data_IF_059159058764
#
_entry.id   IF_059159058764
#
_cell.length_a   1.000
_cell.length_b   1.000
_cell.length_c   1.000
_cell.angle_alpha   90.00
_cell.angle_beta   90.00
_cell.angle_gamma   90.00
#
_symmetry.space_group_name_H-M   'P 1'
#
loop_
_entity.id
_entity.type
_entity.pdbx_description
1 polymer ?
#
# COMPACT_ATOMS: atom_id res chain seq x y z
N UNK A 1 24.09 4.85 -9.46
CA UNK A 1 22.75 4.67 -8.53
C UNK A 1 22.10 3.29 -8.23
N UNK A 2 23.25 2.56 -9.04
CA UNK A 2 23.58 0.88 -8.55
C UNK A 2 23.15 0.25 -6.82
N UNK A 3 24.33 1.10 -6.40
CA UNK A 3 24.83 0.54 -5.07
C UNK A 3 23.70 1.45 -3.83
N UNK A 4 22.34 2.31 -3.97
CA UNK A 4 21.60 2.75 -2.92
C UNK A 4 20.75 2.18 -2.88
N UNK A 5 20.36 1.23 -4.17
CA UNK A 5 18.88 0.64 -4.48
C UNK A 5 19.30 -0.76 -3.48
N UNK A 6 20.52 -1.50 -3.96
CA UNK A 6 21.12 -2.60 -3.09
C UNK A 6 20.86 -2.56 -1.88
N UNK A 7 21.62 -1.33 -1.39
CA UNK A 7 21.30 -1.13 -0.03
C UNK A 7 20.03 -1.20 0.81
N UNK A 8 19.04 -0.16 0.30
CA UNK A 8 17.77 -0.19 0.49
C UNK A 8 17.07 -1.57 0.60
N UNK A 9 17.05 -2.26 -0.20
CA UNK A 9 16.52 -3.51 -0.63
C UNK A 9 17.36 -5.09 0.84
N UNK A 10 18.11 -4.65 1.05
CA UNK A 10 18.87 -5.30 2.21
C UNK A 10 18.17 -4.73 3.47
N UNK A 11 18.00 -3.46 3.78
CA UNK A 11 17.72 -3.17 4.76
C UNK A 11 16.32 -3.19 5.07
N UNK A 12 15.40 -3.36 4.11
CA UNK A 12 13.93 -3.98 3.99
C UNK A 12 14.41 -5.37 3.89
N UNK A 13 14.56 -6.07 3.65
CA UNK A 13 15.16 -7.62 4.09
C UNK A 13 14.91 -7.64 4.99
N UNK A 14 16.18 -7.05 6.28
CA UNK A 14 16.45 -7.31 7.34
C UNK A 14 14.88 -6.62 8.11
N UNK A 15 14.81 -5.46 8.13
CA UNK A 15 13.41 -5.13 8.38
C UNK A 15 12.06 -5.59 8.35
N UNK A 16 11.71 -6.63 7.59
CA UNK A 16 10.64 -7.42 6.84
C UNK A 16 10.46 -8.70 8.27
N UNK A 17 11.78 -9.24 8.07
CA UNK A 17 11.99 -10.34 8.78
C UNK A 17 11.66 -9.94 10.28
N UNK A 18 12.72 -8.74 11.01
CA UNK A 18 12.09 -8.40 12.43
C UNK A 18 11.07 -7.90 12.68
N UNK A 19 10.21 -7.88 11.45
CA UNK A 19 8.70 -7.10 11.65
C UNK A 19 8.01 -8.79 12.08
N UNK A 20 8.31 -9.63 11.15
CA UNK A 20 7.55 -10.88 11.20
C UNK A 20 8.12 -11.29 12.84
N UNK A 21 9.13 -11.71 12.72
CA UNK A 21 9.39 -12.35 14.38
C UNK A 21 9.20 -11.75 15.44
N UNK A 22 9.51 -10.16 15.34
CA UNK A 22 8.73 -9.34 17.05
C UNK A 22 7.81 -8.50 16.66
N UNK A 23 7.45 -8.09 15.58
CA UNK A 23 6.21 -7.21 15.78
C UNK A 23 6.70 -5.69 15.44
N UNK A 24 5.57 -5.06 14.99
CA UNK A 24 6.50 -3.47 14.42
C UNK A 24 7.40 -2.72 15.25
N UNK A 25 6.22 -2.26 16.68
CA UNK A 25 6.76 -1.95 17.87
C UNK A 25 8.13 -1.67 18.23
N UNK A 26 8.38 -3.31 18.55
CA UNK A 26 9.55 -3.69 19.16
C UNK A 26 10.88 -3.54 17.91
N UNK A 27 10.57 -3.19 16.79
CA UNK A 27 11.80 -3.22 15.87
C UNK A 27 12.55 -2.14 15.90
N UNK A 28 13.62 -2.15 16.16
CA UNK A 28 14.54 -0.54 16.54
C UNK A 28 15.49 -0.62 15.48
N UNK A 29 15.90 0.85 14.63
CA UNK A 29 17.00 1.03 13.72
C UNK A 29 18.07 -0.13 14.11
N UNK A 30 18.43 0.10 15.30
CA UNK A 30 19.79 -0.55 15.78
C UNK A 30 19.99 -2.07 15.01
N UNK A 31 18.51 -2.67 15.51
CA UNK A 31 18.52 -4.04 15.21
C UNK A 31 18.51 -4.43 13.73
N UNK A 32 17.99 -3.23 12.81
CA UNK A 32 17.71 -3.72 11.78
C UNK A 32 18.90 -3.34 10.93
N UNK A 33 20.36 -2.59 11.67
CA UNK A 33 20.88 -2.32 10.72
C UNK A 33 22.22 -3.32 11.28
N UNK A 34 21.80 -3.82 12.63
CA UNK A 34 22.81 -5.42 12.86
C UNK A 34 22.07 -6.66 12.10
N UNK A 35 20.94 -6.58 11.63
CA UNK A 35 20.40 -7.58 10.80
C UNK A 35 21.05 -7.46 9.69
N UNK A 36 21.51 -6.53 9.22
CA UNK A 36 21.51 -6.05 7.90
C UNK A 36 23.36 -6.20 7.63
N UNK A 37 23.69 -6.38 8.36
CA UNK A 37 25.28 -5.87 8.69
C UNK A 37 26.16 -4.73 8.19
N UNK A 38 25.20 -3.79 8.56
CA UNK A 38 25.21 -2.31 8.13
C UNK A 38 25.54 -1.22 8.68
N UNK A 39 26.36 -0.02 9.11
CA UNK A 39 26.19 0.96 9.91
C UNK A 39 25.36 1.66 9.93
N UNK A 40 24.86 1.98 11.62
CA UNK A 40 23.45 2.27 11.93
C UNK A 40 23.44 4.04 10.72
N UNK A 41 24.35 4.60 10.71
CA UNK A 41 24.37 6.12 10.04
C UNK A 41 23.63 5.70 8.39
N UNK A 42 24.24 4.89 7.71
CA UNK A 42 23.68 4.07 6.63
C UNK A 42 22.29 3.75 6.71
N UNK A 43 21.32 3.61 7.43
CA UNK A 43 19.95 3.56 7.53
C UNK A 43 19.66 5.14 7.33
N UNK A 44 20.23 6.29 7.95
CA UNK A 44 19.95 7.91 7.81
C UNK A 44 20.07 8.47 6.72
N UNK A 45 21.03 7.75 5.80
CA UNK A 45 21.26 8.43 4.29
C UNK A 45 19.98 8.05 3.53
N UNK A 46 19.41 6.90 3.79
CA UNK A 46 17.90 6.25 3.12
C UNK A 46 17.00 6.53 2.99
N UNK A 47 16.53 6.43 4.86
CA UNK A 47 15.17 6.81 5.80
C UNK A 47 15.52 7.52 7.03
N UNK A 48 14.72 8.09 7.11
CA UNK A 48 14.42 8.82 8.31
C UNK A 48 13.96 8.08 9.26
N UNK A 49 12.97 7.08 9.50
CA UNK A 49 12.70 6.37 10.40
C UNK A 49 12.09 5.38 9.41
N UNK A 50 11.84 4.10 10.55
CA UNK A 50 11.14 2.95 10.28
C UNK A 50 9.20 3.22 9.60
N UNK A 51 9.08 4.15 9.62
CA UNK A 51 7.49 4.63 8.85
C UNK A 51 7.79 4.70 7.83
N UNK A 52 8.88 5.63 7.26
CA UNK A 52 9.16 6.19 5.80
C UNK A 52 9.90 4.46 5.56
N UNK A 53 10.64 3.64 5.97
CA UNK A 53 10.72 2.69 5.51
C UNK A 53 9.45 1.67 5.04
N UNK A 54 8.61 1.75 5.86
CA UNK A 54 7.53 0.79 5.64
C UNK A 54 6.86 1.40 4.00
N UNK A 55 6.41 2.94 4.07
CA UNK A 55 5.96 3.43 3.02
C UNK A 55 6.65 3.08 1.52
N UNK A 56 8.02 2.93 1.58
CA UNK A 56 8.93 2.75 0.47
C UNK A 56 8.60 1.69 0.34
N UNK A 57 8.76 0.39 1.32
CA UNK A 57 8.51 -0.58 0.64
C UNK A 57 6.93 -0.87 -0.12
N UNK A 58 5.81 -0.37 0.37
CA UNK A 58 4.55 -0.12 -0.20
C UNK A 58 4.54 -0.04 -1.61
N UNK A 59 5.40 1.75 -1.88
CA UNK A 59 5.52 2.30 -3.03
C UNK A 59 6.07 1.40 -3.87
N UNK A 60 7.32 0.61 -4.07
CA UNK A 60 8.04 -0.09 -4.44
C UNK A 60 7.20 -1.06 -4.71
N UNK A 61 6.81 -1.86 -3.69
CA UNK A 61 6.67 -3.92 -3.88
C UNK A 61 5.27 -3.69 -4.49
N UNK A 62 5.13 -3.21 -4.14
CA UNK A 62 3.10 -2.58 -4.90
C UNK A 62 2.60 -1.79 -5.69
N UNK A 63 2.84 -0.43 -5.30
CA UNK A 63 2.44 1.34 -6.09
C UNK A 63 3.00 1.04 -6.99
N UNK A 64 4.43 1.29 -7.56
CA UNK A 64 4.85 1.11 -8.67
C UNK A 64 4.61 0.22 -9.70
N UNK A 65 4.74 -1.33 -9.42
CA UNK A 65 4.15 -2.36 -10.03
C UNK A 65 2.87 -1.87 -10.92
N UNK A 66 1.81 -1.55 -10.04
CA UNK A 66 0.63 -1.19 -10.19
C UNK A 66 0.56 -0.12 -11.28
N UNK A 67 0.95 1.14 -11.20
CA UNK A 67 1.28 2.28 -11.92
C UNK A 67 2.11 2.15 -13.35
N UNK A 68 3.20 1.25 -13.51
CA UNK A 68 3.54 0.80 -14.51
C UNK A 68 2.33 -0.05 -15.58
N UNK A 69 1.41 -0.70 -15.27
CA UNK A 69 0.25 -1.05 -15.39
C UNK A 69 -0.62 -0.12 -15.80
N UNK A 70 -1.04 0.84 -15.59
CA UNK A 70 -1.57 1.39 -15.44
C UNK A 70 -2.31 1.64 -17.05
N UNK A 71 -1.11 2.26 -17.90
CA UNK A 71 -1.40 2.40 -19.35
C UNK A 71 -2.10 0.81 -20.17
N UNK A 72 -2.31 -0.15 -19.88
CA UNK A 72 -1.75 -1.73 -20.50
C UNK A 72 -2.93 -2.27 -19.80
N UNK A 73 -3.11 -2.31 -18.24
CA UNK A 73 -4.14 -3.47 -17.88
C UNK A 73 -5.22 -2.47 -16.74
N UNK A 74 -6.44 -3.61 -17.26
CA UNK A 74 -7.70 -3.15 -16.78
C UNK A 74 -7.68 -2.95 -14.98
N UNK A 75 -8.59 -1.93 -14.44
CA UNK A 75 -8.14 -1.70 -13.06
C UNK A 75 -8.56 -2.48 -12.14
N UNK A 76 -9.28 -3.30 -12.57
CA UNK A 76 -9.62 -4.32 -11.68
C UNK A 76 -8.53 -6.15 -11.68
N UNK A 77 -7.48 -5.86 -12.83
CA UNK A 77 -6.39 -6.74 -12.61
C UNK A 77 -5.41 -5.86 -11.85
N UNK A 78 -4.98 -4.56 -11.80
CA UNK A 78 -4.44 -4.17 -10.74
C UNK A 78 -4.83 -4.24 -9.85
N UNK A 79 -6.30 -3.53 -8.98
CA UNK A 79 -7.17 -4.30 -7.70
C UNK A 79 -6.57 -5.53 -7.26
N UNK A 80 -7.02 -6.41 -8.25
CA UNK A 80 -6.55 -7.94 -8.23
C UNK A 80 -4.91 -8.21 -7.68
N UNK A 81 -4.16 -7.48 -8.50
CA UNK A 81 -2.49 -7.62 -7.91
C UNK A 81 -2.88 -7.16 -6.35
N UNK A 82 -3.01 -6.24 -6.13
CA UNK A 82 -2.77 -5.28 -4.82
C UNK A 82 -3.21 -6.07 -3.65
N UNK A 83 -4.36 -7.02 -3.88
CA UNK A 83 -4.88 -7.84 -2.79
C UNK A 83 -4.24 -9.11 -2.75
N UNK A 84 -3.89 -9.50 -4.10
CA UNK A 84 -2.72 -10.98 -4.15
C UNK A 84 -1.29 -10.68 -3.64
N UNK A 85 -0.72 -9.48 -3.45
CA UNK A 85 0.36 -8.75 -3.16
C UNK A 85 0.21 -8.54 -0.96
N UNK A 86 -0.81 -8.00 -1.02
CA UNK A 86 -1.26 -7.81 0.52
C UNK A 86 -1.45 -9.41 0.78
N UNK A 87 -2.40 -10.03 0.51
CA UNK A 87 -2.22 -11.68 0.78
C UNK A 87 -0.68 -12.77 0.91
N UNK A 88 -0.24 -12.32 0.01
CA UNK A 88 1.39 -13.04 0.23
C UNK A 88 1.95 -12.20 1.20
N UNK A 89 2.06 -11.42 1.66
CA UNK A 89 2.65 -10.00 2.70
C UNK A 89 2.05 -10.43 4.13
N UNK A 90 0.94 -11.23 3.99
CA UNK A 90 0.15 -11.04 4.95
C UNK A 90 -0.02 -10.83 6.56
N UNK A 91 1.23 -11.58 6.51
CA UNK A 91 2.43 -12.02 8.33
C UNK A 91 2.67 -10.48 8.36
N UNK A 92 3.39 -10.08 7.61
CA UNK A 92 4.10 -8.63 8.06
C UNK A 92 3.51 -7.24 7.57
N UNK A 93 2.19 -6.79 7.08
CA UNK A 93 1.39 -6.29 6.78
C UNK A 93 0.36 -6.26 8.29
N UNK A 94 0.22 -7.13 8.37
CA UNK A 94 -0.87 -7.45 9.55
C UNK A 94 -0.21 -7.12 11.12
N UNK A 95 1.48 -7.36 10.96
CA UNK A 95 2.13 -6.77 12.53
C UNK A 95 2.25 -5.09 12.40
N UNK A 96 2.28 -4.61 11.21
CA UNK A 96 1.99 -3.62 11.06
C UNK A 96 1.19 -2.49 11.02
N UNK A 97 -0.23 -3.00 10.32
CA UNK A 97 -1.42 -2.59 11.01
C UNK A 97 -1.86 -2.78 12.35
N UNK A 98 -1.61 -3.79 13.55
CA UNK A 98 -2.20 -4.23 14.56
C UNK A 98 -1.31 -3.05 15.35
N UNK A 99 -0.65 -1.99 14.83
CA UNK A 99 0.11 -1.18 15.61
C UNK A 99 -0.76 0.25 15.61
N UNK A 100 -0.97 0.56 16.94
CA UNK A 100 -1.98 1.71 16.69
C UNK A 100 -0.84 3.08 17.34
N UNK A 101 -0.71 3.64 16.01
CA UNK A 101 0.62 4.74 16.67
C UNK A 101 0.39 6.11 15.61
N UNK A 102 1.02 7.41 16.06
CA UNK A 102 0.64 8.30 15.21
C UNK A 102 1.03 8.92 13.56
N UNK A 103 1.61 7.78 13.12
CA UNK A 103 2.27 7.74 11.90
C UNK A 103 1.77 6.34 11.11
N UNK A 104 0.90 6.20 11.38
CA UNK A 104 -0.06 4.70 10.74
C UNK A 104 0.76 4.54 9.23
N UNK A 105 0.79 3.28 9.04
CA UNK A 105 0.68 3.14 7.72
C UNK A 105 -0.60 3.36 7.23
N UNK A 106 -1.70 3.18 7.60
CA UNK A 106 -3.04 3.19 6.85
C UNK A 106 -2.99 5.03 6.27
N UNK A 107 -2.65 6.05 7.13
CA UNK A 107 -2.01 7.45 6.07
C UNK A 107 -1.68 7.27 4.81
N UNK A 108 -0.48 6.51 5.07
CA UNK A 108 0.74 6.48 3.36
C UNK A 108 -0.13 5.85 2.65
N UNK A 109 -1.18 4.72 3.13
CA UNK A 109 -1.88 3.66 2.39
C UNK A 109 -3.17 4.56 1.46
N UNK A 110 -4.18 5.06 2.03
CA UNK A 110 -4.75 6.16 1.52
C UNK A 110 -4.20 7.18 1.10
N UNK A 111 -3.36 8.06 1.28
CA UNK A 111 -2.52 8.29 0.18
C UNK A 111 -2.19 8.20 -1.53
N UNK A 112 -1.84 6.99 -1.32
CA UNK A 112 -1.69 6.16 -2.53
C UNK A 112 -2.71 5.38 -3.26
N UNK A 113 -3.81 5.24 -2.32
CA UNK A 113 -4.89 4.79 -2.91
C UNK A 113 -5.45 6.09 -3.67
N UNK A 114 -5.98 7.41 -2.95
CA UNK A 114 -6.41 8.32 -3.44
C UNK A 114 -5.26 8.89 -4.77
N UNK A 115 -4.04 8.48 -4.65
CA UNK A 115 -3.19 8.72 -6.67
C UNK A 115 -3.99 7.50 -7.11
N UNK A 116 -3.84 6.82 -7.02
CA UNK A 116 -4.73 5.26 -7.73
C UNK A 116 -5.95 5.93 -8.14
N UNK A 117 -6.66 6.29 -7.79
CA UNK A 117 -8.22 6.27 -7.65
C UNK A 117 -8.38 7.67 -9.01
N UNK A 118 -7.37 8.76 -8.45
CA UNK A 118 -7.30 9.80 -9.16
C UNK A 118 -6.76 9.35 -10.47
N UNK A 119 -6.30 8.51 -10.61
CA UNK A 119 -5.54 7.68 -12.26
C UNK A 119 -7.21 6.83 -13.25
N UNK A 120 -7.47 6.20 -12.05
CA UNK A 120 -8.45 5.31 -12.95
C UNK A 120 -9.66 6.25 -13.05
N UNK A 121 -10.26 7.38 -12.03
CA UNK A 121 -11.37 8.00 -12.50
C UNK A 121 -11.19 9.28 -13.94
N UNK A 122 -9.83 9.61 -14.11
CA UNK A 122 -9.25 10.16 -15.20
C UNK A 122 -9.57 9.19 -16.39
N UNK A 123 -8.79 7.86 -16.42
CA UNK A 123 -9.01 7.36 -17.57
C UNK A 123 -10.47 6.52 -17.82
N UNK A 124 -11.36 6.43 -16.77
CA UNK A 124 -12.46 5.88 -17.09
C UNK A 124 -13.69 6.45 -17.38
N UNK A 125 -13.78 7.90 -16.70
CA UNK A 125 -14.72 9.21 -16.97
C UNK A 125 -13.82 10.11 -17.11
N UNK A 126 -13.69 10.48 -18.45
CA UNK A 126 -13.05 11.71 -19.20
C UNK A 126 -13.64 12.95 -18.87
N UNK A 127 -15.04 12.89 -18.40
CA UNK A 127 -15.69 13.56 -17.46
C UNK A 127 -15.32 14.99 -16.71
N UNK A 128 -14.66 13.16 -15.80
CA UNK A 128 -14.28 13.50 -14.52
C UNK A 128 -13.25 14.79 -14.43
N UNK A 129 -12.54 15.22 -14.59
CA UNK A 129 -11.65 16.28 -15.16
C UNK A 129 -12.42 18.28 -15.18
N UNK A 130 -13.77 17.62 -15.36
CA UNK A 130 -14.32 18.59 -15.71
C UNK A 130 -15.42 18.90 -14.32
N UNK A 131 -15.18 18.39 -13.08
CA UNK A 131 -16.01 18.06 -11.77
C UNK A 131 -15.31 19.52 -10.99
N UNK A 132 -16.34 19.86 -10.23
CA UNK A 132 -15.64 20.88 -8.98
C UNK A 132 -14.46 20.11 -8.12
N UNK A 133 -13.31 20.92 -8.07
CA UNK A 133 -12.19 20.55 -7.06
C UNK A 133 -12.49 19.83 -5.66
N UNK A 134 -13.60 20.13 -5.29
CA UNK A 134 -14.13 19.91 -3.45
C UNK A 134 -14.66 17.89 -4.34
N UNK A 135 -15.57 18.19 -5.11
CA UNK A 135 -16.29 17.12 -5.63
C UNK A 135 -15.95 15.58 -6.04
N UNK A 136 -14.08 16.37 -7.10
CA UNK A 136 -13.03 15.45 -6.97
C UNK A 136 -12.44 14.76 -5.93
N UNK A 137 -11.75 15.64 -5.07
CA UNK A 137 -11.56 15.64 -3.88
C UNK A 137 -12.29 14.21 -2.94
N UNK A 138 -13.86 15.07 -2.71
CA UNK A 138 -13.99 14.05 -2.19
C UNK A 138 -14.90 12.24 -2.35
N UNK A 139 -14.90 12.14 -3.76
CA UNK A 139 -14.82 11.07 -4.29
C UNK A 139 -13.72 9.99 -4.12
N UNK A 140 -12.46 11.16 -4.46
CA UNK A 140 -10.96 10.07 -4.15
C UNK A 140 -11.02 9.71 -2.66
N UNK A 141 -11.49 10.61 -1.54
CA UNK A 141 -11.35 10.09 -0.35
C UNK A 141 -12.12 9.06 0.30
N UNK A 142 -13.59 8.90 -0.64
CA UNK A 142 -14.47 8.23 -0.13
C UNK A 142 -13.96 6.98 -0.74
N UNK A 143 -13.55 6.69 -1.93
CA UNK A 143 -13.31 5.50 -2.52
C UNK A 143 -11.62 4.89 -1.77
N UNK A 144 -10.99 5.87 -1.53
CA UNK A 144 -9.78 5.53 -1.00
C UNK A 144 -9.98 5.29 0.68
N UNK A 145 -10.49 5.52 1.25
CA UNK A 145 -10.63 5.37 2.35
C UNK A 145 -11.61 4.02 2.92
N UNK A 146 -12.89 3.94 1.64
CA UNK A 146 -13.73 2.95 1.60
C UNK A 146 -12.66 1.16 1.72
N UNK A 147 -11.77 1.64 0.29
CA UNK A 147 -11.12 0.97 -0.29
C UNK A 147 -10.16 0.34 1.31
N UNK A 148 -9.30 1.31 2.12
CA UNK A 148 -8.29 0.84 2.58
C UNK A 148 -9.32 0.46 3.85
N UNK A 149 -9.99 0.54 4.36
CA UNK A 149 -11.21 0.31 5.59
C UNK A 149 -11.20 -1.11 5.34
N UNK A 150 -11.46 -1.97 4.06
CA UNK A 150 -12.44 -3.43 3.94
C UNK A 150 -10.85 -4.05 4.03
N UNK A 151 -9.99 -3.57 3.30
CA UNK A 151 -8.70 -4.30 3.08
C UNK A 151 -7.46 -4.09 4.01
N UNK A 152 -7.74 -3.77 5.29
CA UNK A 152 -7.50 -3.31 6.66
C UNK A 152 -7.94 -4.53 7.33
N UNK A 153 -9.23 -4.66 7.21
CA UNK A 153 -10.12 -5.51 8.52
C UNK A 153 -9.72 -7.03 7.11
N UNK A 154 -9.80 -6.90 6.23
CA UNK A 154 -9.45 -8.42 5.61
C UNK A 154 -8.34 -8.69 5.64
N UNK A 155 -6.92 -7.94 5.78
CA UNK A 155 -5.75 -8.01 6.22
C UNK A 155 -5.86 -8.58 7.92
N UNK A 156 -5.90 -7.79 8.27
CA UNK A 156 -5.94 -7.94 10.21
C UNK A 156 -6.81 -9.73 10.57
N UNK A 157 -7.81 -9.59 10.00
CA UNK A 157 -8.49 -11.44 9.79
C UNK A 157 -7.52 -12.50 9.20
N UNK A 158 -6.46 -12.19 8.63
CA UNK A 158 -5.64 -13.35 8.08
C UNK A 158 -6.23 -13.59 6.73
N UNK A 159 -6.44 -12.94 6.04
CA UNK A 159 -6.99 -13.21 4.31
C UNK A 159 -7.85 -14.24 4.25
N UNK A 160 -8.74 -14.56 5.17
CA UNK A 160 -9.60 -15.53 4.91
C UNK A 160 -10.30 -16.20 3.85
N UNK A 161 -10.80 -15.09 3.23
CA UNK A 161 -10.99 -15.12 1.88
C UNK A 161 -10.12 -15.34 1.07
N UNK A 162 -9.47 -15.91 0.11
CA UNK A 162 -8.43 -15.61 -0.88
C UNK A 162 -9.00 -14.50 -1.63
N UNK A 163 -7.65 -14.25 -2.33
CA UNK A 163 -7.49 -12.40 -2.54
C UNK A 163 -8.11 -12.12 -4.00
N UNK A 164 -8.10 -12.83 -4.73
CA UNK A 164 -9.13 -13.15 -6.11
C UNK A 164 -10.37 -12.92 -5.42
N UNK A 165 -10.95 -14.12 -4.75
CA UNK A 165 -12.55 -14.09 -4.29
C UNK A 165 -13.27 -12.59 -3.90
N UNK A 166 -12.00 -11.91 -2.74
CA UNK A 166 -12.34 -10.81 -2.30
C UNK A 166 -12.00 -9.90 -3.29
N UNK A 167 -10.91 -9.37 -4.10
CA UNK A 167 -11.14 -8.51 -4.76
C UNK A 167 -12.22 -8.82 -6.23
N UNK A 168 -12.95 -9.70 -6.33
CA UNK A 168 -14.24 -10.25 -7.01
C UNK A 168 -15.37 -9.19 -6.37
N UNK A 169 -15.37 -9.31 -5.01
CA UNK A 169 -16.35 -8.39 -4.15
C UNK A 169 -16.18 -6.81 -4.04
N UNK A 170 -14.35 -6.10 -4.09
CA UNK A 170 -14.56 -5.27 -4.04
C UNK A 170 -14.96 -4.34 -5.13
N UNK A 171 -14.79 -5.65 -6.53
CA UNK A 171 -15.40 -4.79 -8.10
C UNK A 171 -16.72 -4.76 -7.72
N UNK A 172 -17.27 -5.67 -7.65
CA UNK A 172 -19.07 -5.79 -7.60
C UNK A 172 -19.56 -4.27 -6.57
N UNK A 173 -18.77 -3.83 -5.67
CA UNK A 173 -18.77 -2.49 -4.89
C UNK A 173 -18.65 -1.60 -5.78
N UNK A 174 -17.52 -1.20 -6.68
CA UNK A 174 -17.00 -0.29 -7.59
C UNK A 174 -18.01 -0.15 -8.43
N UNK A 175 -18.29 -1.15 -8.85
CA UNK A 175 -18.79 -1.25 -10.19
C UNK A 175 -20.57 -0.57 -10.30
N UNK A 176 -20.81 -1.22 -8.79
CA UNK A 176 -22.58 -0.58 -8.87
C UNK A 176 -22.24 0.83 -8.27
N UNK A 177 -21.48 1.67 -7.33
CA UNK A 177 -21.32 2.91 -7.58
C UNK A 177 -20.84 3.71 -8.41
N UNK A 178 -20.43 3.04 -9.49
CA UNK A 178 -20.06 3.98 -11.04
C UNK A 178 -21.13 3.35 -12.19
N UNK A 179 -21.95 2.69 -11.81
CA UNK A 179 -23.32 2.22 -12.56
C UNK A 179 -24.34 3.59 -12.52
N UNK A 180 -24.53 3.64 -11.40
CA UNK A 180 -25.68 4.67 -10.69
C UNK A 180 -25.37 6.06 -11.27
N UNK A 181 -25.15 5.90 -12.38
CA UNK A 181 -25.95 7.79 -13.16
C UNK A 181 -24.23 8.30 -13.26
N UNK A 182 -23.50 7.93 -14.70
CA UNK A 182 -23.17 8.45 -15.74
C UNK A 182 -24.09 8.63 -17.44
#
# INVERSE_FOLDING_TARGET
MTGSLITKKKITKAFKQLVVEHGFDKVTIAKIMQTSKMRRQTFYDHFQDKYELVDWIFQQEAIEKIEDNLAYEDWQTIVENLLIYFEENQVFYRKILFFDGQNSFEEYYIQHLKGLIHQILVIRNPSYIQFEEEDRTFLEEFYANAFVSLTTKWILEGCKVNSRHFAKQMKLVFLIGFEEKM
#
